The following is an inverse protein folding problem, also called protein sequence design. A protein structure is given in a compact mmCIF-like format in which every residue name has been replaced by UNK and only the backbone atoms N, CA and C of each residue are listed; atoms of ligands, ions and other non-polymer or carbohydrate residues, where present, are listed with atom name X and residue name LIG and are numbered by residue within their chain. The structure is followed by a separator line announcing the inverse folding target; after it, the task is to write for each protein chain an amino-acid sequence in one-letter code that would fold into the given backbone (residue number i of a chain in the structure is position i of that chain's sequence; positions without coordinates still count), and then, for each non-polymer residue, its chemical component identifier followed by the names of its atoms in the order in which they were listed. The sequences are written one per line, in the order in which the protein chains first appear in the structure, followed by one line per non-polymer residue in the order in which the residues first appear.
data_IF_765516750862
#
_entry.id   IF_765516750862
#
_cell.length_a   1.000
_cell.length_b   1.000
_cell.length_c   1.000
_cell.angle_alpha   90.00
_cell.angle_beta   90.00
_cell.angle_gamma   90.00
#
_symmetry.space_group_name_H-M   'P 1'
#
loop_
_entity.id
_entity.type
_entity.pdbx_description
1 polymer ?
#
# COMPACT_ATOMS: atom_id res chain seq x y z
N UNK A 1 7.75 -0.66 13.64
CA UNK A 1 7.28 0.70 14.80
C UNK A 1 8.30 1.36 14.18
N UNK A 2 7.95 2.36 14.00
CA UNK A 2 8.36 3.92 14.01
C UNK A 2 8.41 4.44 15.51
N UNK A 3 10.04 5.01 15.51
CA UNK A 3 10.26 5.50 17.42
C UNK A 3 9.66 6.81 17.70
N UNK A 4 9.04 7.24 16.76
CA UNK A 4 7.64 8.47 16.63
C UNK A 4 6.71 8.15 17.52
N UNK A 5 6.09 7.04 17.16
CA UNK A 5 4.73 6.99 17.71
C UNK A 5 4.61 6.83 19.20
N UNK A 6 5.56 6.14 19.68
CA UNK A 6 5.62 6.00 21.50
C UNK A 6 5.97 6.80 22.16
N UNK A 7 4.77 7.53 23.32
CA UNK A 7 4.79 8.19 23.93
C UNK A 7 5.53 7.45 25.52
N UNK A 8 6.74 8.20 25.94
CA UNK A 8 7.33 7.79 27.45
C UNK A 8 6.04 7.66 28.59
N UNK A 9 5.94 6.62 28.89
CA UNK A 9 4.91 5.90 29.37
C UNK A 9 3.72 5.63 29.61
N UNK A 10 3.55 5.58 28.35
CA UNK A 10 1.75 5.07 28.08
C UNK A 10 1.87 3.41 28.34
N UNK A 11 0.46 3.07 28.76
CA UNK A 11 0.46 1.39 28.83
C UNK A 11 0.55 0.84 27.91
N UNK A 12 0.65 -0.96 27.97
CA UNK A 12 0.83 -1.34 26.59
C UNK A 12 0.17 -1.66 26.00
N UNK A 13 -1.55 -1.64 26.89
CA UNK A 13 -2.84 -1.89 26.15
C UNK A 13 -3.11 -0.23 25.29
N UNK A 14 -2.34 0.67 25.00
CA UNK A 14 -2.46 1.50 24.16
C UNK A 14 -1.73 1.57 23.12
N UNK A 15 -1.13 0.79 23.08
CA UNK A 15 -0.47 0.54 21.28
C UNK A 15 -1.41 1.50 20.04
N UNK A 16 -1.22 2.07 19.90
CA UNK A 16 -2.01 2.31 18.44
C UNK A 16 -2.40 1.61 16.91
N UNK A 17 -2.84 1.04 16.94
CA UNK A 17 -3.16 0.14 15.66
C UNK A 17 -2.61 0.72 14.53
N UNK A 18 -1.30 -0.14 14.32
CA UNK A 18 -0.55 0.20 13.02
C UNK A 18 -0.66 -0.35 11.91
N UNK A 19 -1.35 0.20 10.44
CA UNK A 19 -1.30 -0.70 9.38
C UNK A 19 0.42 -0.22 8.64
N UNK A 20 0.93 -1.23 8.07
CA UNK A 20 1.87 -1.38 6.97
C UNK A 20 1.22 -1.65 5.98
N UNK A 21 0.97 -0.92 5.08
CA UNK A 21 0.31 -1.50 3.20
C UNK A 21 1.84 -1.33 2.40
N UNK A 22 2.06 -3.10 2.04
CA UNK A 22 2.56 -2.78 0.54
C UNK A 22 2.29 -3.08 -0.50
N UNK A 23 1.94 -2.28 -1.68
CA UNK A 23 1.90 -2.60 -2.50
C UNK A 23 3.24 -2.95 -3.82
N UNK A 24 2.86 -4.05 -4.31
CA UNK A 24 3.76 -4.67 -5.12
C UNK A 24 3.14 -4.56 -6.58
N UNK A 25 4.07 -4.88 -7.52
CA UNK A 25 3.75 -4.41 -8.74
C UNK A 25 3.24 -6.09 -9.25
N UNK A 26 3.62 -7.62 -8.61
CA UNK A 26 3.23 -8.53 -8.92
C UNK A 26 3.07 -9.15 -7.90
N UNK A 27 1.69 -10.36 -7.47
CA UNK A 27 1.71 -11.60 -6.71
C UNK A 27 3.16 -11.99 -6.06
N UNK A 28 3.61 -10.93 -5.25
CA UNK A 28 4.54 -11.39 -4.37
C UNK A 28 4.87 -12.76 -3.14
N UNK A 29 2.90 -12.92 -3.13
CA UNK A 29 2.76 -13.92 -2.70
C UNK A 29 2.56 -15.17 -2.96
N UNK A 30 1.85 -15.34 -4.44
CA UNK A 30 1.60 -16.30 -5.12
C UNK A 30 0.68 -16.91 -5.34
N UNK A 31 -0.76 -16.15 -4.55
CA UNK A 31 -1.75 -17.07 -4.43
C UNK A 31 -3.19 -16.67 -4.90
N UNK A 32 -2.75 -15.79 -5.98
CA UNK A 32 -3.54 -15.06 -6.79
C UNK A 32 -4.45 -14.04 -6.26
N UNK A 33 -4.52 -14.14 -4.92
CA UNK A 33 -5.53 -12.82 -3.68
C UNK A 33 -5.03 -11.29 -4.66
N UNK A 34 -6.27 -10.64 -4.74
CA UNK A 34 -5.87 -9.03 -4.26
C UNK A 34 -5.33 -8.71 -3.10
N UNK A 35 -5.63 -9.18 -2.31
CA UNK A 35 -4.90 -8.74 -0.68
C UNK A 35 -4.77 -9.34 0.10
N UNK A 36 -3.74 -9.72 0.77
CA UNK A 36 -3.06 -10.44 2.28
C UNK A 36 -2.88 -9.71 3.54
N UNK A 37 -3.54 -10.34 4.31
CA UNK A 37 -3.36 -9.90 5.71
C UNK A 37 -2.03 -10.68 6.45
N UNK A 38 -1.45 -10.27 7.36
CA UNK A 38 -0.17 -10.95 7.29
C UNK A 38 0.05 -10.56 8.98
N UNK A 39 -0.26 -11.34 9.95
CA UNK A 39 -0.49 -11.68 11.31
C UNK A 39 0.47 -12.19 12.15
N UNK A 40 1.12 -11.81 13.17
CA UNK A 40 2.41 -12.14 14.20
C UNK A 40 1.83 -13.32 15.08
N UNK A 41 2.36 -14.26 15.13
CA UNK A 41 2.31 -15.54 16.11
C UNK A 41 3.49 -15.76 16.81
N UNK A 42 3.58 -16.14 18.34
CA UNK A 42 4.32 -16.76 19.10
C UNK A 42 5.02 -17.63 18.59
N UNK A 43 6.24 -18.00 17.85
CA UNK A 43 6.93 -19.42 17.18
C UNK A 43 6.32 -20.86 18.16
N UNK A 44 6.66 -20.28 19.34
CA UNK A 44 6.65 -22.03 20.30
C UNK A 44 5.19 -22.14 20.53
N UNK A 45 3.96 -21.13 20.67
CA UNK A 45 2.99 -21.62 21.63
C UNK A 45 1.99 -21.46 20.18
N UNK A 46 2.37 -20.62 19.20
CA UNK A 46 1.11 -20.38 18.15
C UNK A 46 0.30 -19.37 18.77
N UNK A 47 0.48 -18.58 19.47
CA UNK A 47 -0.52 -17.75 20.03
C UNK A 47 -0.42 -16.55 19.42
N UNK A 48 -1.47 -15.92 19.31
CA UNK A 48 -1.15 -14.91 18.58
C UNK A 48 -0.41 -13.71 19.08
N UNK A 49 0.41 -12.89 18.70
CA UNK A 49 1.23 -11.75 19.36
C UNK A 49 0.59 -10.38 19.57
N UNK A 50 -0.07 -9.93 19.01
CA UNK A 50 -1.26 -9.25 19.45
C UNK A 50 -0.65 -8.16 19.78
N UNK A 51 0.18 -7.06 19.46
CA UNK A 51 0.92 -5.91 19.05
C UNK A 51 0.57 -4.89 18.30
N UNK A 52 -0.88 -5.04 17.85
CA UNK A 52 -1.46 -3.71 17.27
C UNK A 52 -0.83 -3.73 15.76
N UNK A 53 0.19 -4.28 15.41
CA UNK A 53 1.04 -4.15 14.03
C UNK A 53 0.20 -4.77 12.74
N UNK A 54 -0.44 -4.47 11.98
CA UNK A 54 -1.40 -5.36 11.00
C UNK A 54 -0.40 -5.32 9.19
N UNK A 55 0.45 -5.93 8.66
CA UNK A 55 0.78 -6.12 7.92
C UNK A 55 -0.01 -6.35 6.46
N UNK A 56 0.00 -5.53 5.52
CA UNK A 56 -1.35 -5.64 4.16
C UNK A 56 -0.32 -6.04 3.32
N UNK A 57 -0.10 -7.20 2.07
CA UNK A 57 0.19 -6.83 0.70
C UNK A 57 -0.56 -6.77 0.01
N UNK A 58 -1.12 -5.48 -0.78
CA UNK A 58 -1.80 -5.48 -1.92
C UNK A 58 -0.80 -6.28 -3.63
N UNK A 59 -1.79 -6.95 -4.24
CA UNK A 59 -1.42 -7.54 -5.25
C UNK A 59 -1.50 -6.90 -6.29
N UNK A 60 -0.64 -5.78 -6.91
CA UNK A 60 -0.62 -4.85 -7.79
C UNK A 60 -0.72 -5.39 -9.90
N UNK A 61 -0.89 -6.82 -9.38
CA UNK A 61 -1.32 -7.93 -11.08
C UNK A 61 -2.75 -8.18 -10.47
N UNK A 62 -3.47 -8.34 -9.83
CA UNK A 62 -5.08 -8.02 -10.07
C UNK A 62 -5.29 -6.34 -10.18
N UNK A 63 -5.67 -6.33 -11.73
CA UNK A 63 -6.51 -5.35 -12.24
C UNK A 63 -8.06 -5.67 -12.63
N UNK A 64 -8.55 -6.44 -11.93
CA UNK A 64 -9.91 -6.61 -11.79
C UNK A 64 -10.78 -5.29 -11.67
N UNK A 65 -11.35 -4.86 -13.33
CA UNK A 65 -11.91 -3.15 -13.71
C UNK A 65 -13.54 -3.64 -13.01
N UNK A 66 -14.03 -4.43 -12.44
CA UNK A 66 -14.82 -5.07 -11.42
C UNK A 66 -14.54 -4.69 -9.99
N UNK A 67 -13.91 -4.34 -9.30
CA UNK A 67 -12.99 -3.60 -8.42
C UNK A 67 -13.12 -2.56 -8.23
N UNK A 68 -12.99 -2.11 -6.95
CA UNK A 68 -12.46 -0.09 -6.64
C UNK A 68 -11.12 -1.04 -6.54
N UNK A 69 -10.06 -1.49 -5.86
CA UNK A 69 -9.13 -1.87 -5.83
C UNK A 69 -8.09 -2.95 -7.11
N UNK A 70 -8.90 -3.08 -7.51
CA UNK A 70 -8.33 -3.68 -9.46
C UNK A 70 -8.49 -2.24 -10.01
N UNK A 71 -9.37 -1.58 -10.21
CA UNK A 71 -9.24 -0.57 -10.96
C UNK A 71 -7.96 0.88 -10.25
N UNK A 72 -8.00 0.57 -8.74
CA UNK A 72 -6.53 1.28 -8.42
C UNK A 72 -5.35 0.97 -8.58
N UNK A 73 -5.60 -0.64 -8.68
CA UNK A 73 -3.81 -0.88 -8.76
C UNK A 73 -3.24 -0.86 -10.48
N UNK A 74 -4.83 -1.11 -11.46
CA UNK A 74 -4.87 -0.09 -12.85
C UNK A 74 -4.06 0.71 -13.16
N UNK A 75 -4.53 2.04 -12.19
CA UNK A 75 -4.21 3.16 -12.22
C UNK A 75 -2.91 3.15 -11.51
N UNK A 76 -2.08 2.96 -10.52
CA UNK A 76 -0.64 2.76 -9.86
C UNK A 76 0.15 2.56 -10.80
N UNK A 77 0.17 1.63 -12.02
CA UNK A 77 0.71 1.53 -13.16
C UNK A 77 0.51 1.76 -14.52
N UNK A 78 -0.43 2.44 -14.42
CA UNK A 78 -1.34 3.22 -15.45
C UNK A 78 -0.35 4.22 -16.02
N UNK A 79 0.27 4.26 -17.57
CA UNK A 79 1.36 5.43 -17.49
C UNK A 79 0.26 6.77 -18.72
N UNK A 80 -0.72 6.24 -19.50
CA UNK A 80 -1.75 7.17 -19.82
C UNK A 80 -2.55 7.47 -18.59
N UNK A 81 -2.79 8.87 -18.43
CA UNK A 81 -3.97 9.50 -17.64
C UNK A 81 -4.99 9.66 -18.09
N UNK A 82 -5.18 9.82 -19.31
CA UNK A 82 -6.73 8.88 -20.44
C UNK A 82 -7.10 7.87 -20.07
N UNK A 83 -6.28 7.09 -19.83
CA UNK A 83 -6.40 5.97 -19.64
C UNK A 83 -6.97 4.89 -17.90
N UNK A 84 -6.78 6.28 -17.00
CA UNK A 84 -6.62 6.10 -15.83
C UNK A 84 -8.43 6.08 -15.25
N UNK A 85 -8.57 5.23 -14.23
CA UNK A 85 -10.19 5.19 -13.67
C UNK A 85 -10.64 6.50 -12.58
N UNK A 86 -9.39 7.04 -12.16
CA UNK A 86 -9.80 7.94 -10.72
C UNK A 86 -9.31 8.92 -11.02
N UNK A 87 -9.46 10.05 -11.35
CA UNK A 87 -9.03 11.36 -12.00
C UNK A 87 -8.06 12.03 -11.32
N UNK A 88 -8.12 11.68 -9.89
CA UNK A 88 -7.44 12.15 -8.77
C UNK A 88 -5.79 11.94 -9.30
N UNK A 89 -5.68 10.78 -9.35
CA UNK A 89 -3.93 10.28 -9.79
C UNK A 89 -4.17 10.85 -11.49
N UNK A 90 -4.97 10.46 -11.91
CA UNK A 90 -5.14 11.09 -13.87
C UNK A 90 -4.65 12.62 -13.59
N UNK A 91 -4.95 13.29 -12.94
CA UNK A 91 -4.31 14.73 -12.85
C UNK A 91 -2.79 14.96 -12.11
N UNK A 92 -2.77 14.17 -11.21
CA UNK A 92 -1.50 14.50 -11.00
C UNK A 92 -0.60 13.61 -11.35
N UNK A 93 -0.83 12.58 -12.49
CA UNK A 93 -0.18 12.27 -13.50
C UNK A 93 0.01 13.14 -14.48
N UNK A 94 -0.46 13.73 -15.21
CA UNK A 94 -0.79 15.10 -15.82
C UNK A 94 0.30 15.85 -15.61
N UNK A 95 -0.10 16.64 -14.31
CA UNK A 95 0.64 17.35 -13.77
C UNK A 95 2.65 17.34 -14.08
N UNK A 96 2.82 15.92 -13.94
CA UNK A 96 4.30 15.36 -13.85
C UNK A 96 4.98 15.36 -14.70
N UNK A 97 3.85 15.09 -15.86
CA UNK A 97 4.14 14.56 -17.28
C UNK A 97 4.60 16.21 -18.65
N UNK A 98 3.35 16.74 -17.78
CA UNK A 98 3.16 18.20 -18.62
C UNK A 98 3.49 19.39 -18.24
N UNK A 99 3.65 19.58 -16.58
CA UNK A 99 3.81 20.87 -16.38
C UNK A 99 5.79 20.68 -15.94
N UNK A 100 6.50 22.10 -16.74
CA UNK A 100 7.75 22.52 -17.00
C UNK A 100 8.08 22.07 -15.32
N UNK A 101 7.41 22.66 -14.37
CA UNK A 101 7.92 22.41 -12.90
C UNK A 101 8.04 20.28 -12.35
N UNK A 102 6.75 20.03 -12.90
CA UNK A 102 6.81 18.78 -12.60
C UNK A 102 8.19 18.06 -12.95
N UNK A 103 7.99 18.13 -14.42
CA UNK A 103 9.25 16.82 -15.07
C UNK A 103 10.50 17.53 -14.34
N UNK A 104 10.90 18.35 -13.46
CA UNK A 104 12.27 18.49 -12.47
C UNK A 104 12.19 17.94 -11.50
N UNK A 105 11.19 17.05 -10.92
CA UNK A 105 11.41 16.06 -9.83
C UNK A 105 11.51 14.57 -10.39
N UNK A 106 12.30 13.86 -9.93
CA UNK A 106 12.19 12.65 -10.22
C UNK A 106 11.93 11.39 -9.19
N UNK A 107 10.70 11.14 -9.84
CA UNK A 107 9.86 10.52 -10.09
C UNK A 107 10.34 9.22 -9.38
N UNK A 108 10.86 8.25 -8.29
CA UNK A 108 11.28 7.05 -8.32
C UNK A 108 10.58 5.95 -8.72
N UNK A 109 10.86 5.15 -9.67
CA UNK A 109 10.87 3.98 -10.29
C UNK A 109 10.57 3.09 -9.39
N UNK A 110 9.55 2.91 -8.50
CA UNK A 110 9.71 1.56 -7.70
C UNK A 110 9.28 0.34 -8.52
#
# INVERSE_FOLDING_TARGET
LDAHLLQPGGDFSDLPETFVIFITENDVIGDGLPLYTIDRQITNTGKAFDDGEHIIYVNGADKDASTESGKLMHDFFCTDPDDMHYRELADKVRYFKEDEKGCCVPVARV
#
